data_IF_524944200698
#
_entry.id   IF_524944200698
#
_cell.length_a   1.000
_cell.length_b   1.000
_cell.length_c   1.000
_cell.angle_alpha   90.00
_cell.angle_beta   90.00
_cell.angle_gamma   90.00
#
_symmetry.space_group_name_H-M   'P 1'
#
loop_
_entity.id
_entity.type
_entity.pdbx_description
1 polymer ?
#
# COMPACT_ATOMS: atom_id res chain seq x y z
N UNK A 1 7.04 -4.07 -8.00
CA UNK A 1 6.14 -3.81 -8.55
C UNK A 1 6.48 -2.76 -9.59
N UNK A 2 6.36 -3.00 -11.32
CA UNK A 2 6.89 -1.94 -11.74
C UNK A 2 5.59 -1.18 -11.60
N UNK A 3 5.58 0.08 -11.66
CA UNK A 3 4.70 1.31 -11.83
C UNK A 3 3.25 0.88 -12.88
N UNK A 4 3.73 0.15 -13.97
CA UNK A 4 2.43 -0.43 -14.55
C UNK A 4 1.36 -1.49 -14.49
N UNK A 5 2.00 -2.25 -13.66
CA UNK A 5 1.39 -3.49 -13.29
C UNK A 5 -0.25 -3.24 -12.26
N UNK A 6 0.22 -2.20 -11.30
CA UNK A 6 -1.15 -1.74 -10.35
C UNK A 6 -1.65 -1.33 -10.91
N UNK A 7 -1.89 -0.22 -11.51
CA UNK A 7 -2.68 0.55 -12.34
C UNK A 7 -4.16 -0.11 -13.40
N UNK A 8 -2.71 -0.74 -14.07
CA UNK A 8 -3.73 -2.04 -15.18
C UNK A 8 -5.01 -3.06 -14.70
N UNK A 9 -4.52 -3.05 -13.42
CA UNK A 9 -4.93 -4.11 -12.51
C UNK A 9 -6.36 -3.55 -11.75
N UNK A 10 -5.99 -1.97 -11.39
CA UNK A 10 -6.92 -1.68 -10.78
C UNK A 10 -7.93 -0.87 -11.67
N UNK A 11 -7.57 -0.64 -12.91
CA UNK A 11 -8.82 0.11 -14.30
C UNK A 11 -9.50 -1.39 -14.52
N UNK A 12 -8.70 -2.76 -14.53
CA UNK A 12 -9.91 -4.07 -14.91
C UNK A 12 -10.31 -4.01 -13.48
N UNK A 13 -10.41 -4.47 -12.43
CA UNK A 13 -11.13 -4.41 -11.26
C UNK A 13 -12.08 -3.59 -11.09
N UNK A 14 -11.86 -2.00 -11.06
CA UNK A 14 -13.28 -0.89 -11.75
C UNK A 14 -13.61 -0.86 -12.15
N UNK A 15 -13.59 -0.77 -13.95
CA UNK A 15 -13.92 -1.29 -14.88
C UNK A 15 -15.36 -2.70 -15.07
N UNK A 16 -14.58 -3.88 -14.43
CA UNK A 16 -16.00 -4.96 -13.81
C UNK A 16 -17.18 -4.73 -12.80
N UNK A 17 -17.48 -3.38 -12.48
CA UNK A 17 -17.49 -3.55 -10.96
C UNK A 17 -17.26 -4.33 -9.64
N UNK A 18 -15.72 -4.75 -9.90
CA UNK A 18 -15.56 -5.71 -8.66
C UNK A 18 -14.65 -5.12 -8.08
N UNK A 19 -15.49 -4.29 -7.06
CA UNK A 19 -14.70 -3.47 -5.58
C UNK A 19 -13.97 -4.42 -5.17
N UNK A 20 -12.66 -4.74 -4.91
CA UNK A 20 -11.88 -5.97 -4.70
C UNK A 20 -12.37 -5.95 -3.19
N UNK A 21 -12.81 -7.17 -2.93
CA UNK A 21 -13.05 -8.08 -1.93
C UNK A 21 -12.17 -7.66 -0.87
N UNK A 22 -12.48 -7.89 0.71
CA UNK A 22 -11.42 -8.00 1.72
C UNK A 22 -10.36 -9.01 1.43
N UNK A 23 -8.91 -8.44 1.29
CA UNK A 23 -8.51 -9.54 1.35
C UNK A 23 -7.03 -9.47 2.65
N UNK A 24 -6.27 -10.38 2.97
CA UNK A 24 -5.39 -10.02 4.32
C UNK A 24 -3.83 -10.43 3.62
N UNK A 25 -3.08 -8.94 3.61
CA UNK A 25 -1.34 -9.48 3.74
C UNK A 25 -0.57 -9.21 4.68
N UNK A 26 0.17 -10.58 4.68
CA UNK A 26 1.57 -10.26 5.83
C UNK A 26 2.71 -9.84 5.89
N UNK A 27 3.07 -8.83 6.23
CA UNK A 27 4.41 -8.23 6.26
C UNK A 27 5.26 -8.96 6.75
N UNK A 28 6.22 -9.87 6.20
CA UNK A 28 7.32 -10.61 7.46
C UNK A 28 8.55 -9.67 7.37
N UNK A 29 9.05 -9.78 9.19
CA UNK A 29 10.48 -9.74 8.74
C UNK A 29 11.55 -10.31 8.33
N UNK A 30 12.55 -9.96 7.38
CA UNK A 30 13.97 -11.04 7.14
C UNK A 30 14.75 -11.73 8.40
N UNK A 31 15.01 -12.90 7.99
CA UNK A 31 15.10 -13.81 8.52
C UNK A 31 16.62 -13.16 8.55
N UNK A 32 16.79 -12.12 8.74
CA UNK A 32 18.57 -12.13 9.19
C UNK A 32 18.75 -11.72 10.51
N UNK A 33 20.16 -12.42 11.31
CA UNK A 33 20.70 -11.67 12.60
C UNK A 33 20.92 -10.55 12.84
N UNK A 34 21.28 -9.76 11.81
CA UNK A 34 21.13 -8.34 11.95
C UNK A 34 20.14 -7.53 11.41
N UNK A 35 18.98 -7.18 12.07
CA UNK A 35 17.91 -6.01 11.89
C UNK A 35 18.52 -4.25 12.60
N UNK A 36 18.29 -3.54 12.20
CA UNK A 36 18.17 -1.99 13.35
C UNK A 36 16.95 -2.45 13.94
N UNK A 37 17.33 -1.28 14.88
CA UNK A 37 16.39 -1.61 16.08
C UNK A 37 15.17 -0.87 15.45
N UNK A 38 13.93 -1.79 15.37
CA UNK A 38 12.74 -1.36 14.59
C UNK A 38 11.65 -0.84 15.78
N UNK A 39 11.30 0.31 15.24
CA UNK A 39 10.45 0.96 16.23
C UNK A 39 8.93 0.72 15.93
N UNK A 40 8.36 -0.44 16.12
CA UNK A 40 6.72 -0.22 16.14
C UNK A 40 6.37 0.84 16.54
N UNK A 41 6.09 1.78 17.19
CA UNK A 41 5.78 2.93 17.42
C UNK A 41 5.45 3.89 16.31
N UNK A 42 7.02 3.56 15.46
CA UNK A 42 7.43 4.88 14.20
C UNK A 42 6.64 4.37 13.30
N UNK A 43 6.67 2.88 13.22
CA UNK A 43 5.74 2.41 11.77
C UNK A 43 4.61 2.68 11.97
N UNK A 44 4.26 2.45 12.70
CA UNK A 44 2.41 2.64 13.10
C UNK A 44 1.77 3.76 13.25
N UNK A 45 2.79 4.97 13.49
CA UNK A 45 2.35 6.34 13.26
C UNK A 45 2.63 6.77 11.35
N UNK A 46 3.63 6.17 10.93
CA UNK A 46 4.01 6.19 9.65
C UNK A 46 2.84 5.53 8.72
N UNK A 47 2.30 4.48 9.04
CA UNK A 47 1.16 3.86 8.69
C UNK A 47 -0.24 4.88 8.87
N UNK A 48 -0.39 4.95 9.66
CA UNK A 48 -1.68 5.86 10.27
C UNK A 48 -1.78 7.24 9.64
N UNK A 49 -0.37 7.66 9.46
CA UNK A 49 -0.24 8.98 8.72
C UNK A 49 -1.06 8.77 6.95
N UNK A 50 0.13 7.37 6.94
CA UNK A 50 -0.12 7.03 5.09
C UNK A 50 -1.39 6.72 4.98
N UNK A 51 -2.52 5.89 5.51
CA UNK A 51 -3.64 5.92 5.44
C UNK A 51 -4.89 7.09 5.89
N UNK A 52 -4.10 8.18 6.02
CA UNK A 52 -4.94 9.31 6.47
C UNK A 52 -4.64 10.16 5.31
N UNK A 53 -3.39 10.48 5.10
CA UNK A 53 -3.26 11.55 4.18
C UNK A 53 -3.11 10.97 2.71
N UNK A 54 -2.83 9.74 2.42
CA UNK A 54 -2.77 9.43 0.87
C UNK A 54 -3.59 9.90 -0.20
N UNK A 55 -3.09 10.91 -0.99
CA UNK A 55 -4.43 10.85 -2.55
C UNK A 55 -3.33 11.00 -3.44
N UNK A 56 -3.79 10.53 -4.80
CA UNK A 56 -2.86 10.58 -5.66
C UNK A 56 -3.16 12.17 -5.82
N UNK A 57 -1.57 12.55 -6.20
CA UNK A 57 -1.51 13.90 -6.30
C UNK A 57 -1.79 13.99 -8.12
N UNK A 58 -2.05 15.52 -8.33
CA UNK A 58 -2.25 15.64 -9.41
C UNK A 58 -1.66 15.66 -10.77
N UNK A 59 0.00 15.13 -10.61
CA UNK A 59 0.92 15.05 -11.77
C UNK A 59 0.65 13.37 -11.85
N UNK A 60 0.42 12.68 -11.13
CA UNK A 60 0.25 11.10 -10.82
C UNK A 60 -0.93 11.10 -11.95
N UNK A 61 -2.43 11.81 -11.67
CA UNK A 61 -3.52 11.59 -12.59
C UNK A 61 -2.76 11.98 -13.98
N UNK A 62 -2.09 13.20 -13.72
CA UNK A 62 -2.29 13.76 -15.39
C UNK A 62 -1.54 12.64 -16.18
N UNK A 63 -0.70 11.82 -15.24
CA UNK A 63 0.49 11.25 -16.18
C UNK A 63 -0.36 9.80 -16.61
N UNK A 64 -1.41 9.25 -15.77
CA UNK A 64 -2.20 8.48 -16.36
C UNK A 64 -3.09 8.53 -16.97
N UNK A 65 -3.96 9.87 -17.47
CA UNK A 65 -4.67 10.33 -18.59
C UNK A 65 -3.43 10.65 -19.47
N UNK A 66 -2.58 11.00 -19.61
CA UNK A 66 -0.98 10.96 -20.88
C UNK A 66 -1.32 9.40 -21.30
N UNK A 67 -1.29 8.02 -20.39
CA UNK A 67 -1.18 6.72 -20.93
C UNK A 67 -2.38 6.04 -21.63
N UNK A 68 -3.69 7.04 -21.53
CA UNK A 68 -5.02 6.47 -22.13
C UNK A 68 -6.51 6.39 -21.33
N UNK A 69 -6.10 6.21 -19.79
CA UNK A 69 -6.99 6.10 -19.02
C UNK A 69 -8.18 6.75 -19.09
N UNK A 70 -9.25 6.79 -18.65
CA UNK A 70 -10.67 7.67 -19.47
C UNK A 70 -10.63 8.18 -17.28
N UNK A 71 -11.45 9.81 -17.78
CA UNK A 71 -11.93 10.82 -16.87
C UNK A 71 -12.79 9.86 -15.77
N UNK A 72 -13.65 9.05 -16.50
CA UNK A 72 -14.30 8.14 -14.93
C UNK A 72 -13.77 7.32 -13.96
N UNK A 73 -12.40 6.29 -14.68
CA UNK A 73 -11.45 6.24 -13.61
C UNK A 73 -10.64 6.89 -13.16
N UNK A 74 -10.15 8.11 -13.69
CA UNK A 74 -9.12 8.50 -13.27
C UNK A 74 -10.01 10.15 -11.62
N UNK A 75 -10.97 10.11 -12.15
CA UNK A 75 -11.84 10.76 -11.06
C UNK A 75 -11.96 9.79 -9.91
N UNK A 76 -12.45 8.18 -10.12
CA UNK A 76 -12.30 7.64 -9.16
C UNK A 76 -11.12 7.10 -8.24
N UNK A 77 -9.95 7.41 -9.12
CA UNK A 77 -8.89 7.50 -7.88
C UNK A 77 -8.91 8.63 -7.60
N UNK A 78 -8.46 9.46 -7.67
CA UNK A 78 -8.92 11.14 -6.97
C UNK A 78 -9.56 11.26 -5.89
N UNK A 79 -10.89 10.42 -5.95
CA UNK A 79 -11.81 10.88 -4.68
C UNK A 79 -11.26 8.86 -3.67
N UNK A 80 -10.42 8.18 -3.97
CA UNK A 80 -9.93 7.04 -3.20
C UNK A 80 -9.24 7.98 -1.82
N UNK A 81 -9.46 7.23 -0.85
CA UNK A 81 -8.19 6.99 0.50
C UNK A 81 -7.94 5.62 0.73
N UNK A 82 -7.41 5.07 1.22
CA UNK A 82 -6.69 4.13 1.64
C UNK A 82 -8.17 3.58 2.95
N UNK A 83 -8.14 2.36 2.99
CA UNK A 83 -8.76 1.64 3.98
C UNK A 83 -8.59 0.29 4.01
N UNK A 84 -7.29 0.27 4.93
CA UNK A 84 -7.08 -0.65 5.58
C UNK A 84 -6.72 -1.03 6.63
N UNK A 85 -7.27 -1.84 7.67
CA UNK A 85 -6.95 -1.91 9.29
C UNK A 85 -5.47 -2.91 9.05
N UNK A 86 -4.62 -2.25 10.30
CA UNK A 86 -3.56 -2.94 10.06
C UNK A 86 -3.39 -3.49 11.67
N UNK A 87 -2.98 -4.70 11.68
CA UNK A 87 -3.11 -5.62 12.86
C UNK A 87 -1.52 -6.00 13.02
N UNK A 88 -0.83 -5.52 14.30
CA UNK A 88 0.38 -5.12 14.54
C UNK A 88 1.36 -6.47 15.70
N UNK A 89 2.28 -6.95 15.45
CA UNK A 89 3.04 -8.09 15.85
C UNK A 89 4.55 -7.76 16.56
N UNK A 90 4.68 -8.09 17.52
CA UNK A 90 5.94 -8.21 18.07
C UNK A 90 7.25 -8.37 17.10
N UNK A 91 8.10 -7.28 17.21
CA UNK A 91 8.93 -7.99 15.84
C UNK A 91 10.23 -8.40 16.38
N UNK A 92 9.80 -10.08 15.62
CA UNK A 92 10.98 -11.08 15.72
C UNK A 92 11.41 -11.57 13.90
N UNK A 93 12.81 -11.88 14.06
CA UNK A 93 12.79 -12.00 12.73
C UNK A 93 12.11 -13.50 12.22
N UNK A 94 12.25 -13.23 10.62
CA UNK A 94 11.30 -14.77 10.00
C UNK A 94 10.24 -14.64 10.48
N UNK A 95 9.49 -13.39 11.39
CA UNK A 95 7.67 -13.78 11.48
C UNK A 95 7.27 -12.21 11.26
N UNK A 96 6.09 -12.52 11.10
CA UNK A 96 5.19 -11.30 10.99
C UNK A 96 5.24 -10.60 11.49
N UNK A 97 5.50 -9.20 10.91
CA UNK A 97 5.27 -7.58 11.59
C UNK A 97 4.25 -7.06 11.90
N UNK A 98 3.35 -7.32 10.70
CA UNK A 98 1.62 -7.13 10.51
C UNK A 98 1.07 -7.83 9.47
N UNK A 99 -0.34 -7.55 9.83
CA UNK A 99 -1.19 -7.85 8.56
C UNK A 99 -2.43 -6.76 8.22
N UNK A 100 -2.35 -6.38 6.93
CA UNK A 100 -2.82 -5.40 6.11
C UNK A 100 -4.13 -6.07 6.18
N UNK A 101 -5.34 -5.64 6.45
CA UNK A 101 -6.58 -6.07 5.88
C UNK A 101 -7.34 -5.30 5.07
N UNK A 102 -8.00 -5.14 3.77
CA UNK A 102 -8.66 -4.55 3.21
C UNK A 102 -9.23 -4.74 1.86
N UNK A 103 -9.78 -3.58 1.18
CA UNK A 103 -9.65 -4.09 -0.31
C UNK A 103 -7.96 -4.15 -1.32
N UNK A 104 -8.41 -5.07 -1.84
CA UNK A 104 -7.33 -5.61 -2.54
C UNK A 104 -5.79 -5.06 -3.03
N UNK A 105 -6.36 -3.35 -3.52
CA UNK A 105 -5.18 -2.66 -4.42
C UNK A 105 -4.57 -1.55 -2.68
N UNK A 106 -5.63 -1.45 -1.91
CA UNK A 106 -5.26 -0.57 -0.81
C UNK A 106 -4.03 -1.23 -0.20
N UNK A 107 -4.24 -2.48 0.21
CA UNK A 107 -3.73 -3.39 1.20
C UNK A 107 -2.07 -3.65 0.30
N UNK A 108 -2.08 -3.86 -0.64
CA UNK A 108 -0.76 -3.84 -1.68
C UNK A 108 -0.14 -2.63 -1.86
N UNK A 109 -0.58 -1.08 -1.55
CA UNK A 109 -0.35 -0.01 -2.04
C UNK A 109 0.63 0.31 -0.79
N UNK A 110 -0.30 0.31 0.33
CA UNK A 110 0.15 0.29 2.04
C UNK A 110 1.43 -0.31 2.23
N UNK A 111 1.08 -2.20 1.95
CA UNK A 111 2.27 -2.68 2.06
C UNK A 111 3.60 -2.39 1.54
N UNK A 112 3.47 -1.83 -0.13
CA UNK A 112 4.71 -1.26 -0.64
C UNK A 112 5.19 -0.16 0.07
N UNK A 113 4.17 0.91 0.17
CA UNK A 113 4.66 1.81 1.35
C UNK A 113 5.67 1.54 2.67
N UNK A 114 5.22 0.57 2.82
CA UNK A 114 5.38 0.55 4.96
C UNK A 114 7.10 -0.35 4.03
N UNK A 115 7.24 -0.84 3.07
CA UNK A 115 8.67 -1.65 3.01
C UNK A 115 9.72 -0.63 2.02
N UNK A 116 9.16 0.63 1.98
CA UNK A 116 10.23 1.84 1.40
C UNK A 116 10.51 2.17 2.49
N UNK A 117 10.07 2.56 3.93
CA UNK A 117 9.98 3.32 4.77
C UNK A 117 11.59 2.86 5.34
N UNK A 118 11.80 3.78 5.82
CA UNK A 118 14.36 4.10 6.03
C UNK A 118 13.88 3.01 7.00
N UNK A 119 12.99 2.84 7.69
CA UNK A 119 13.14 1.68 9.16
C UNK A 119 13.08 0.77 8.85
N UNK A 120 12.75 0.47 7.29
CA UNK A 120 12.80 -1.18 6.46
C UNK A 120 13.87 -1.12 5.72
N UNK A 121 14.59 -0.10 5.23
CA UNK A 121 14.98 0.54 3.84
C UNK A 121 16.56 0.01 4.60
N UNK A 122 16.93 -0.62 4.70
CA UNK A 122 18.67 -1.12 4.97
C UNK A 122 19.73 -0.62 3.43
N UNK A 123 19.47 0.45 3.27
CA UNK A 123 21.11 1.08 2.72
C UNK A 123 21.96 1.43 3.75
#
# INVERSE_FOLDING_TARGET
>A
LSEPDLFAALHHWWENGRDPQPQSWSIFLPDSPVYPPLSLASLAEKAERLLREFRFGPDAIQRLGRKGYEEAFLNYLQRQRLQCEIEWFAPQPGQELCRLTGPAWHGRLLGAALLHLPDFDNR
#
